data_IF_696944586387
#
_entry.id   IF_696944586387
#
_cell.length_a   1.000
_cell.length_b   1.000
_cell.length_c   1.000
_cell.angle_alpha   90.00
_cell.angle_beta   90.00
_cell.angle_gamma   90.00
#
_symmetry.space_group_name_H-M   'P 1'
#
loop_
_entity.id
_entity.type
_entity.pdbx_description
1 polymer ?
#
# COMPACT_ATOMS: atom_id res chain seq x y z
N UNK A 1 9.97 -11.67 33.32
CA UNK A 1 9.41 -12.28 31.77
C UNK A 1 8.35 -11.88 31.47
N UNK A 2 7.78 -10.70 31.14
CA UNK A 2 6.17 -10.61 30.08
C UNK A 2 6.43 -11.19 28.58
N UNK A 3 5.33 -12.18 28.91
CA UNK A 3 5.60 -12.62 27.37
C UNK A 3 5.11 -12.01 26.31
N UNK A 4 6.21 -11.69 25.31
CA UNK A 4 6.31 -10.72 24.20
C UNK A 4 5.08 -11.34 23.08
N UNK A 5 3.75 -11.36 23.10
CA UNK A 5 2.86 -11.87 22.52
C UNK A 5 2.79 -11.10 21.23
N UNK A 6 2.93 -11.63 20.27
CA UNK A 6 3.03 -10.85 18.85
C UNK A 6 1.01 -10.95 18.41
N UNK A 7 1.44 -9.70 17.88
CA UNK A 7 0.15 -9.23 17.45
C UNK A 7 -0.07 -9.80 15.53
N UNK A 8 -1.00 -11.02 15.85
CA UNK A 8 -0.73 -11.92 14.83
C UNK A 8 -1.63 -10.87 13.38
N UNK A 9 -2.64 -10.68 13.91
CA UNK A 9 -3.25 -9.15 13.33
C UNK A 9 -2.19 -8.04 12.22
N UNK A 10 -1.35 -7.96 12.95
CA UNK A 10 -0.61 -6.86 12.28
C UNK A 10 0.80 -7.84 11.57
N UNK A 11 0.87 -8.86 11.58
CA UNK A 11 1.86 -9.59 11.16
C UNK A 11 1.24 -9.50 10.15
N UNK A 12 0.06 -10.28 9.86
CA UNK A 12 -0.48 -10.83 8.40
C UNK A 12 -0.90 -9.14 7.65
N UNK A 13 -1.36 -8.55 8.03
CA UNK A 13 -1.02 -6.69 7.31
C UNK A 13 0.28 -6.41 6.97
N UNK A 14 1.47 -6.79 7.77
CA UNK A 14 2.63 -6.38 7.00
C UNK A 14 3.28 -7.58 5.93
N UNK A 15 2.51 -8.48 6.28
CA UNK A 15 3.41 -9.74 5.18
C UNK A 15 2.49 -9.15 3.69
N UNK A 16 1.29 -9.11 3.91
CA UNK A 16 0.17 -8.69 2.68
C UNK A 16 0.59 -7.55 2.17
N UNK A 17 1.10 -6.42 2.84
CA UNK A 17 1.63 -5.08 2.53
C UNK A 17 3.12 -5.12 1.72
N UNK A 18 4.05 -5.90 2.50
CA UNK A 18 5.45 -6.15 1.66
C UNK A 18 5.42 -7.34 0.67
N UNK A 19 4.27 -7.95 0.13
CA UNK A 19 3.92 -8.95 -1.12
C UNK A 19 3.90 -7.44 -1.94
N UNK A 20 2.57 -6.77 -1.41
CA UNK A 20 2.20 -5.68 -2.63
C UNK A 20 3.52 -4.89 -3.06
N UNK A 21 4.30 -4.50 -1.61
CA UNK A 21 5.64 -3.71 -2.38
C UNK A 21 6.49 -4.26 -3.46
N UNK A 22 6.35 -5.81 -3.29
CA UNK A 22 7.69 -6.67 -4.20
C UNK A 22 7.10 -6.71 -5.18
N UNK A 23 5.31 -7.08 -5.31
CA UNK A 23 4.62 -6.39 -7.24
C UNK A 23 4.69 -4.96 -7.76
N UNK A 24 5.10 -4.18 -6.72
CA UNK A 24 5.04 -3.05 -6.66
C UNK A 24 6.49 -2.90 -7.35
N UNK A 25 7.63 -2.96 -6.89
CA UNK A 25 9.33 -3.07 -7.24
C UNK A 25 9.38 -3.64 -8.86
N UNK A 26 8.59 -5.50 -8.83
CA UNK A 26 8.42 -6.08 -9.56
C UNK A 26 8.26 -5.15 -11.26
N UNK A 27 6.77 -4.99 -11.01
CA UNK A 27 5.93 -4.11 -11.82
C UNK A 27 7.01 -2.77 -12.54
N UNK A 28 7.43 -2.49 -11.63
CA UNK A 28 8.64 -0.77 -11.94
C UNK A 28 9.23 -1.44 -13.06
N UNK A 29 10.74 -2.17 -12.02
CA UNK A 29 11.84 -2.73 -12.32
C UNK A 29 11.82 -3.36 -13.98
N UNK A 30 10.42 -4.06 -14.41
CA UNK A 30 10.23 -4.75 -15.11
C UNK A 30 9.95 -3.69 -16.57
N UNK A 31 11.01 -3.65 -17.61
CA UNK A 31 10.38 -2.67 -19.41
C UNK A 31 9.20 -3.70 -19.92
N UNK A 32 8.01 -3.31 -19.04
CA UNK A 32 6.91 -3.94 -19.59
C UNK A 32 5.68 -4.06 -19.54
N UNK A 33 5.40 -2.32 -19.26
CA UNK A 33 4.40 -1.91 -19.02
C UNK A 33 3.65 -1.57 -20.56
N UNK A 34 4.06 -1.81 -21.79
CA UNK A 34 3.66 -1.80 -23.26
C UNK A 34 4.24 -3.14 -23.57
N UNK A 35 3.01 -3.71 -24.75
CA UNK A 35 3.55 -4.91 -25.53
C UNK A 35 5.06 -4.40 -26.17
N UNK A 36 4.99 -3.36 -26.79
CA UNK A 36 6.22 -3.10 -28.04
C UNK A 36 7.57 -2.30 -27.17
N UNK A 37 7.69 -2.48 -25.74
CA UNK A 37 9.45 -2.15 -25.54
C UNK A 37 9.08 -0.36 -25.36
N UNK A 38 9.99 -0.05 -23.87
CA UNK A 38 10.06 1.22 -23.36
C UNK A 38 9.28 2.38 -24.11
N UNK A 39 8.74 3.14 -22.81
CA UNK A 39 8.08 4.63 -23.23
C UNK A 39 9.67 5.49 -23.32
N UNK A 40 9.14 6.74 -23.96
CA UNK A 40 10.33 7.49 -24.84
C UNK A 40 10.77 8.19 -23.58
N UNK A 41 12.31 8.44 -23.57
CA UNK A 41 12.91 9.07 -22.00
C UNK A 41 12.39 10.28 -21.36
N UNK A 42 12.34 11.22 -22.69
CA UNK A 42 11.70 12.77 -22.26
C UNK A 42 10.35 12.79 -22.68
N UNK A 43 9.23 11.22 -21.62
CA UNK A 43 7.81 11.28 -22.04
C UNK A 43 6.93 12.30 -21.52
N UNK A 44 5.94 12.44 -22.17
CA UNK A 44 5.18 13.86 -21.94
C UNK A 44 5.01 13.58 -20.64
N UNK A 45 3.91 14.73 -20.36
CA UNK A 45 3.53 15.39 -19.03
C UNK A 45 2.99 13.71 -18.19
N UNK A 46 2.01 13.49 -18.83
CA UNK A 46 1.81 12.14 -18.13
C UNK A 46 2.25 11.38 -17.57
N UNK A 47 3.10 10.54 -18.61
CA UNK A 47 4.21 9.88 -18.00
C UNK A 47 5.23 10.22 -16.92
N UNK A 48 5.13 11.54 -16.95
CA UNK A 48 6.15 12.09 -15.70
C UNK A 48 5.37 12.09 -14.51
N UNK A 49 4.32 12.57 -14.58
CA UNK A 49 3.16 12.48 -13.42
C UNK A 49 2.33 10.83 -12.97
N UNK A 50 2.71 10.17 -13.76
CA UNK A 50 2.60 8.36 -13.81
C UNK A 50 4.13 8.30 -12.55
N UNK A 51 5.46 8.34 -13.29
CA UNK A 51 6.33 8.44 -12.21
C UNK A 51 6.33 9.02 -11.04
N UNK A 52 5.99 10.34 -10.88
CA UNK A 52 5.95 11.19 -9.75
C UNK A 52 5.74 10.43 -8.71
N UNK A 53 4.19 10.42 -8.93
CA UNK A 53 2.75 9.29 -8.46
C UNK A 53 3.07 8.10 -7.48
N UNK A 54 3.97 6.88 -8.37
CA UNK A 54 4.24 5.70 -8.45
C UNK A 54 5.13 6.26 -7.21
N UNK A 55 6.75 6.71 -7.40
CA UNK A 55 7.58 7.40 -6.28
C UNK A 55 6.84 8.02 -5.16
N UNK A 56 6.30 8.59 -4.78
CA UNK A 56 5.21 8.63 -3.57
C UNK A 56 4.71 8.28 -2.99
N UNK A 57 4.17 7.40 -3.90
CA UNK A 57 3.28 5.94 -3.39
C UNK A 57 4.10 5.13 -2.41
N UNK A 58 5.23 4.56 -3.66
CA UNK A 58 6.03 3.64 -2.71
C UNK A 58 6.53 4.28 -1.61
N UNK A 59 7.28 5.49 -1.58
CA UNK A 59 8.10 6.37 -0.40
C UNK A 59 6.48 5.97 0.74
N UNK A 60 5.79 6.02 0.66
CA UNK A 60 4.67 5.98 1.87
C UNK A 60 4.07 4.15 2.29
N UNK A 61 4.48 3.53 1.08
CA UNK A 61 4.55 1.85 1.81
C UNK A 61 5.40 2.07 2.17
N UNK A 62 7.01 2.05 1.51
CA UNK A 62 7.99 1.84 2.43
C UNK A 62 8.06 2.26 3.99
N UNK A 63 7.74 3.62 3.95
CA UNK A 63 7.53 4.37 5.81
C UNK A 63 5.89 3.27 6.29
N UNK A 64 4.95 3.28 5.61
CA UNK A 64 4.16 2.16 6.36
C UNK A 64 4.31 0.95 6.78
N UNK A 65 5.06 0.24 5.48
CA UNK A 65 5.43 -1.42 6.21
C UNK A 65 6.52 -1.42 6.83
N UNK A 66 7.27 -0.79 7.38
CA UNK A 66 8.35 -0.15 8.04
C UNK A 66 7.82 -0.46 9.65
N UNK A 67 6.98 0.79 9.74
CA UNK A 67 5.80 0.97 11.18
C UNK A 67 5.18 -0.03 11.78
N UNK A 68 4.55 -0.77 10.26
CA UNK A 68 3.67 -2.25 10.48
C UNK A 68 4.81 -3.06 11.29
N UNK A 69 5.86 -3.84 10.87
CA UNK A 69 6.52 -4.05 11.28
C UNK A 69 7.30 -4.15 12.49
N UNK A 70 6.81 -2.53 12.72
CA UNK A 70 7.40 -2.05 14.48
C UNK A 70 6.56 -2.33 15.46
N UNK A 71 5.30 -2.29 14.85
CA UNK A 71 4.19 -2.56 15.56
C UNK A 71 3.88 -3.68 16.58
N UNK A 72 4.63 -4.85 15.35
CA UNK A 72 4.53 -6.20 16.00
C UNK A 72 5.42 -6.64 16.78
N UNK A 73 6.24 -5.44 17.11
CA UNK A 73 7.24 -6.24 17.41
C UNK A 73 7.11 -5.17 19.34
N UNK A 74 6.12 -4.48 19.37
CA UNK A 74 5.41 -3.67 20.87
C UNK A 74 6.43 -2.94 21.37
N UNK A 75 7.59 -2.54 20.03
CA UNK A 75 8.36 -1.33 20.63
C UNK A 75 7.50 -0.01 19.72
N UNK A 76 6.44 0.33 19.92
CA UNK A 76 5.67 1.03 18.64
C UNK A 76 5.80 2.11 19.33
N UNK A 77 6.27 3.60 19.34
CA UNK A 77 5.78 5.05 19.38
C UNK A 77 4.89 5.32 18.40
N UNK A 78 4.54 4.70 17.53
CA UNK A 78 3.74 5.24 16.50
C UNK A 78 2.36 4.64 16.31
N UNK A 79 1.63 5.27 16.44
CA UNK A 79 -0.28 5.09 16.12
C UNK A 79 -0.32 4.34 15.14
N UNK A 80 -1.01 3.03 15.15
CA UNK A 80 -1.52 2.00 13.89
C UNK A 80 -2.36 2.79 13.09
N UNK A 81 -3.55 4.08 13.09
CA UNK A 81 -4.15 4.45 12.41
C UNK A 81 -2.81 5.09 11.08
N UNK A 82 -1.54 5.68 11.46
CA UNK A 82 -0.44 6.28 11.15
C UNK A 82 0.06 5.60 10.03
N UNK A 83 0.68 4.13 10.49
CA UNK A 83 0.90 3.39 10.06
C UNK A 83 0.10 2.90 8.58
N UNK A 84 -1.25 2.53 9.23
CA UNK A 84 -2.54 2.22 8.12
C UNK A 84 -2.88 3.15 6.76
N UNK A 85 -2.56 4.31 7.34
CA UNK A 85 -2.93 5.64 6.77
C UNK A 85 -1.66 5.75 5.57
N UNK A 86 -0.44 5.30 5.55
CA UNK A 86 0.77 5.72 4.61
C UNK A 86 0.64 4.48 3.87
N UNK A 87 -0.04 2.95 4.15
CA UNK A 87 -0.23 1.94 3.45
C UNK A 87 -1.03 2.19 2.27
N UNK A 88 -2.65 2.69 3.11
CA UNK A 88 -3.57 2.95 1.79
C UNK A 88 -3.36 3.62 1.14
N UNK A 89 -2.80 4.71 1.51
CA UNK A 89 -2.21 6.37 0.43
C UNK A 89 -1.33 5.70 -0.35
N UNK A 90 -0.66 5.35 -0.06
CA UNK A 90 1.04 4.83 -0.82
C UNK A 90 0.07 4.07 -2.03
N UNK A 91 -0.36 3.02 -1.82
CA UNK A 91 -0.91 1.87 -2.52
C UNK A 91 -2.30 2.74 -3.70
N UNK A 92 -3.05 3.41 -3.11
CA UNK A 92 -3.83 4.52 -4.14
C UNK A 92 -3.07 5.74 -4.73
N UNK A 93 -2.03 6.06 -4.36
CA UNK A 93 -1.08 6.79 -5.47
C UNK A 93 -0.56 6.30 -6.63
N UNK A 94 -0.24 4.76 -6.36
CA UNK A 94 0.39 4.02 -7.21
C UNK A 94 -0.37 3.99 -8.38
N UNK A 95 -1.81 3.35 -7.69
CA UNK A 95 -3.32 3.52 -8.86
C UNK A 95 -3.38 4.82 -9.82
N UNK A 96 -2.92 5.64 -8.83
CA UNK A 96 -3.55 6.94 -9.90
C UNK A 96 -2.63 7.36 -10.74
N UNK A 97 -1.54 6.89 -10.11
CA UNK A 97 0.03 6.96 -10.94
C UNK A 97 -0.45 5.95 -12.43
N UNK A 98 -1.19 4.78 -11.94
CA UNK A 98 -1.25 3.79 -13.11
C UNK A 98 -2.33 4.12 -14.19
N UNK A 99 -3.55 4.64 -13.68
CA UNK A 99 -4.75 5.26 -13.94
C UNK A 99 -4.36 6.63 -15.34
N UNK A 100 -3.64 6.96 -14.75
CA UNK A 100 -3.06 8.79 -15.77
C UNK A 100 -2.43 7.60 -16.74
N UNK A 101 -1.26 6.59 -16.64
CA UNK A 101 -0.69 6.11 -17.71
C UNK A 101 -1.91 5.44 -18.65
N UNK A 102 -3.05 4.62 -17.80
CA UNK A 102 -4.00 4.11 -18.87
C UNK A 102 -4.79 5.06 -19.89
N UNK A 103 -5.06 6.23 -18.83
CA UNK A 103 -5.92 7.33 -20.25
C UNK A 103 -4.92 7.49 -20.77
N UNK A 104 -3.21 7.75 -20.94
CA UNK A 104 -2.49 8.29 -22.11
C UNK A 104 -2.44 7.32 -22.85
N UNK A 105 -2.38 6.31 -22.54
CA UNK A 105 -2.02 5.04 -23.52
C UNK A 105 -3.33 4.71 -24.27
N UNK A 106 -4.60 4.62 -23.92
CA UNK A 106 -6.10 4.63 -24.50
C UNK A 106 -6.17 5.88 -25.11
N UNK A 107 -5.54 7.36 -25.41
CA UNK A 107 -5.67 7.90 -26.26
C UNK A 107 -4.41 8.34 -27.17
N UNK A 108 -3.12 7.88 -27.25
CA UNK A 108 -2.32 7.62 -27.86
C UNK A 108 -1.92 6.75 -29.18
N UNK A 109 -2.33 5.74 -28.08
CA UNK A 109 -1.95 4.35 -28.62
C UNK A 109 -2.92 3.14 -28.85
N UNK A 110 -4.05 3.80 -29.01
CA UNK A 110 -5.18 2.60 -29.11
C UNK A 110 -4.88 1.38 -29.20
N UNK A 111 -5.28 0.41 -29.06
CA UNK A 111 -5.25 -1.16 -29.48
C UNK A 111 -4.10 -1.71 -29.08
N UNK A 112 -2.68 -1.06 -28.49
CA UNK A 112 -1.84 -1.74 -27.92
C UNK A 112 -2.26 -2.24 -26.49
N UNK A 113 -1.75 -3.52 -26.48
CA UNK A 113 -2.47 -4.13 -25.04
C UNK A 113 -0.95 -3.31 -23.85
N UNK A 114 -1.65 -3.96 -22.67
CA UNK A 114 -0.82 -3.74 -21.60
C UNK A 114 0.03 -4.90 -21.44
N UNK A 115 0.84 -4.39 -20.89
CA UNK A 115 2.01 -5.59 -20.51
C UNK A 115 1.76 -5.83 -19.19
N UNK A 116 2.41 -6.79 -19.00
CA UNK A 116 2.57 -7.86 -17.20
C UNK A 116 2.58 -6.74 -16.19
N UNK A 117 3.72 -6.16 -16.47
CA UNK A 117 4.27 -5.51 -15.33
C UNK A 117 3.11 -3.86 -14.98
N UNK A 118 2.20 -3.72 -15.73
CA UNK A 118 1.24 -2.89 -15.56
C UNK A 118 0.00 -3.50 -14.63
N UNK A 119 -0.21 -4.72 -15.24
CA UNK A 119 -1.16 -5.40 -13.59
C UNK A 119 -0.77 -5.55 -12.67
N UNK A 120 0.78 -6.05 -12.53
CA UNK A 120 1.17 -5.89 -10.96
C UNK A 120 1.37 -4.69 -10.35
N UNK A 121 1.48 -3.49 -10.83
CA UNK A 121 0.81 -2.40 -10.81
C UNK A 121 -0.35 -2.14 -9.92
N UNK A 122 -1.57 -2.70 -10.60
CA UNK A 122 -2.98 -3.01 -9.82
C UNK A 122 -3.25 -3.78 -8.84
N UNK A 123 -2.30 -5.03 -9.02
CA UNK A 123 -2.35 -6.41 -8.14
C UNK A 123 -1.59 -5.36 -6.55
N UNK A 124 -0.77 -4.82 -6.25
CA UNK A 124 -0.19 -4.50 -5.13
C UNK A 124 -0.80 -3.71 -4.52
N UNK A 125 -1.91 -2.69 -5.12
CA UNK A 125 -2.80 -1.94 -4.17
C UNK A 125 -4.17 -2.99 -3.56
N UNK A 126 -4.29 -3.67 -4.33
CA UNK A 126 -4.96 -4.88 -2.85
C UNK A 126 -4.36 -5.45 -1.88
N UNK A 127 -3.15 -6.05 -1.93
CA UNK A 127 -1.93 -6.47 -1.18
C UNK A 127 -1.89 -5.33 -0.06
N UNK A 128 -1.16 -3.97 -0.46
CA UNK A 128 -0.81 -2.67 0.31
C UNK A 128 -2.29 -1.90 1.17
N UNK A 129 -3.29 -1.97 -0.05
CA UNK A 129 -4.75 -1.31 0.63
C UNK A 129 -5.12 -2.24 2.08
N UNK A 130 -5.57 -3.88 1.56
CA UNK A 130 -5.66 -4.85 2.81
C UNK A 130 -4.89 -4.77 3.67
N UNK A 131 -3.73 -4.70 3.69
CA UNK A 131 -2.93 -4.71 4.80
C UNK A 131 -2.96 -3.77 5.67
N UNK A 132 -3.66 -2.51 5.09
CA UNK A 132 -3.70 -1.11 5.60
C UNK A 132 -5.00 -1.21 6.71
N UNK A 133 -6.18 -1.86 5.59
CA UNK A 133 -7.63 -1.76 6.59
C UNK A 133 -7.41 -2.62 7.59
N UNK A 134 -6.82 -3.58 7.47
CA UNK A 134 -6.65 -4.78 8.17
C UNK A 134 -5.96 -4.27 9.86
N UNK A 135 -5.04 -3.14 9.64
CA UNK A 135 -4.54 -2.65 10.85
C UNK A 135 -5.42 -1.72 11.62
N UNK A 136 -6.44 -1.07 10.85
CA UNK A 136 -7.29 0.06 11.19
C UNK A 136 -8.59 -1.10 12.00
N UNK A 137 -9.45 -1.87 11.22
CA UNK A 137 -10.03 -2.78 11.90
C UNK A 137 -9.54 -2.89 13.02
N UNK A 138 -8.62 -3.63 13.18
CA UNK A 138 -7.52 -4.23 14.44
C UNK A 138 -7.94 -3.02 15.86
N UNK A 139 -7.04 -1.89 14.98
CA UNK A 139 -7.63 -0.33 16.46
C UNK A 139 -8.80 -0.18 16.60
N UNK A 140 -10.19 -0.81 15.78
CA UNK A 140 -11.49 -0.45 15.88
C UNK A 140 -11.69 -1.06 16.86
N UNK A 141 -11.59 -2.54 16.66
CA UNK A 141 -11.74 -3.35 18.03
C UNK A 141 -11.74 -3.25 19.11
N UNK A 142 -9.83 -2.68 19.30
CA UNK A 142 -9.17 -2.91 20.93
C UNK A 142 -10.05 -1.64 21.38
N UNK A 143 -10.67 -0.68 20.53
CA UNK A 143 -11.34 0.77 21.09
C UNK A 143 -12.79 0.82 21.77
N UNK A 144 -13.00 -0.09 20.76
CA UNK A 144 -14.46 -0.44 21.14
C UNK A 144 -14.61 -1.35 22.92
N UNK A 145 -13.50 -2.52 22.43
CA UNK A 145 -13.16 -3.25 23.89
C UNK A 145 -13.00 -2.25 25.31
N UNK A 146 -12.03 -1.53 24.86
CA UNK A 146 -11.45 -0.35 25.64
C UNK A 146 -12.85 0.23 26.42
N UNK A 147 -13.81 0.88 25.54
CA UNK A 147 -14.92 1.56 25.85
C UNK A 147 -16.10 0.86 26.45
N UNK A 148 -16.46 -0.24 26.22
CA UNK A 148 -16.80 -2.00 27.03
C UNK A 148 -16.51 -1.56 27.93
N UNK A 149 -14.80 -1.91 28.33
CA UNK A 149 -14.96 -2.18 30.03
C UNK A 149 -14.91 -0.83 30.97
N UNK A 150 -14.64 0.33 30.28
CA UNK A 150 -14.97 1.80 30.77
C UNK A 150 -16.18 1.90 31.46
N UNK A 151 -17.23 1.40 30.45
CA UNK A 151 -18.99 1.58 30.86
C UNK A 151 -19.65 0.43 31.82
N UNK A 152 -18.90 -1.03 31.84
CA UNK A 152 -19.10 -2.14 32.94
C UNK A 152 -18.49 -1.48 34.46
N UNK A 153 -17.44 -0.63 34.13
CA UNK A 153 -16.99 -0.17 35.46
C UNK A 153 -17.88 1.05 35.95
N UNK A 154 -18.11 1.85 35.44
CA UNK A 154 -19.18 2.86 35.57
C UNK A 154 -20.77 2.85 36.42
N UNK A 155 -20.92 1.61 35.94
CA UNK A 155 -22.69 0.87 36.31
C UNK A 155 -22.03 0.09 37.86
N UNK A 156 -21.45 0.29 38.40
CA UNK A 156 -21.07 -0.52 39.72
C UNK A 156 -21.01 1.03 40.71
#
# INVERSE_FOLDING_TARGET
MAENKVNIPHVVASVSAFVGLVLLVVGLATPGWTSEGSLPEKGPASIQATRGLIVFGALNLVFGIIFAVSLTMKKAVIKPATCAALMIAGGILCDVGAAIFTGYQLINSPGMPFGYSFYLTWAQTLFCVGGGVIILLEERKVTEEDLAAVRALGEL
#
